data_IF_367936824536
#
_entry.id   IF_367936824536
#
_cell.length_a   1.000
_cell.length_b   1.000
_cell.length_c   1.000
_cell.angle_alpha   90.00
_cell.angle_beta   90.00
_cell.angle_gamma   90.00
#
_symmetry.space_group_name_H-M   'P 1'
#
loop_
_entity.id
_entity.type
_entity.pdbx_description
1 polymer ?
#
# COMPACT_ATOMS: atom_id res chain seq x y z
N UNK A 1 -2.81 -1.57 1.22
CA UNK A 1 -3.23 -2.57 2.79
C UNK A 1 -2.19 -2.61 3.91
N UNK A 2 -2.03 -2.56 4.66
CA UNK A 2 -1.50 -3.04 6.23
C UNK A 2 -1.27 -4.83 5.76
N UNK A 3 -0.31 -4.75 5.83
CA UNK A 3 -0.09 -6.16 5.94
C UNK A 3 1.47 -6.02 6.77
N UNK A 4 0.89 -7.45 7.55
CA UNK A 4 1.79 -8.02 8.87
C UNK A 4 1.98 -9.35 8.63
N UNK A 5 3.05 -9.86 9.58
CA UNK A 5 3.61 -11.07 9.43
C UNK A 5 3.03 -11.45 10.89
N UNK A 6 2.13 -12.60 11.46
CA UNK A 6 1.25 -13.07 12.66
C UNK A 6 2.27 -13.65 13.32
N UNK A 7 3.63 -14.15 12.74
CA UNK A 7 4.66 -14.41 13.96
C UNK A 7 5.35 -13.57 15.05
N UNK A 8 5.09 -12.19 14.36
CA UNK A 8 5.75 -11.05 15.33
C UNK A 8 4.68 -10.33 15.99
N UNK A 9 3.43 -9.97 15.47
CA UNK A 9 2.26 -9.10 15.94
C UNK A 9 0.78 -10.05 15.91
N UNK A 10 0.29 -10.13 16.77
CA UNK A 10 -1.25 -10.70 16.63
C UNK A 10 -2.39 -9.66 16.33
N UNK A 11 -3.33 -10.33 15.73
CA UNK A 11 -4.19 -9.68 14.70
C UNK A 11 -5.03 -8.69 15.90
N UNK A 12 -4.63 -8.47 17.64
CA UNK A 12 -5.15 -7.78 18.27
C UNK A 12 -3.92 -6.72 18.59
N UNK A 13 -2.84 -6.81 17.78
CA UNK A 13 -1.62 -6.18 18.23
C UNK A 13 -1.31 -5.04 16.82
N UNK A 14 -2.35 -5.34 16.17
CA UNK A 14 -2.24 -4.53 14.64
C UNK A 14 -2.65 -2.84 14.76
N UNK A 15 -1.58 -1.92 15.14
CA UNK A 15 -1.96 -0.62 15.21
C UNK A 15 -3.52 -0.17 14.55
N UNK A 16 -3.66 0.40 15.29
CA UNK A 16 -4.90 0.92 14.44
C UNK A 16 -4.46 2.71 14.46
N UNK A 17 -3.41 3.10 15.16
CA UNK A 17 -3.38 3.98 14.99
C UNK A 17 -2.08 4.72 14.64
N UNK A 18 -1.67 6.09 13.93
CA UNK A 18 -0.08 6.16 13.71
C UNK A 18 0.79 6.33 14.93
N UNK A 19 0.16 6.54 16.04
CA UNK A 19 1.11 6.71 17.55
C UNK A 19 1.33 4.98 18.10
N UNK A 20 0.29 4.47 17.89
CA UNK A 20 0.21 3.13 18.17
C UNK A 20 1.54 2.04 16.82
N UNK A 21 1.54 2.74 15.69
CA UNK A 21 2.18 2.29 14.85
C UNK A 21 3.97 2.37 15.08
N UNK A 22 3.81 4.13 15.67
CA UNK A 22 5.06 4.69 15.65
C UNK A 22 5.96 4.10 17.10
N UNK A 23 5.26 4.01 18.05
CA UNK A 23 5.65 3.21 19.56
C UNK A 23 5.85 2.03 18.82
N UNK A 24 4.97 1.07 18.35
CA UNK A 24 5.26 -0.25 18.13
C UNK A 24 7.15 -0.77 17.25
N UNK A 25 6.98 0.54 16.17
CA UNK A 25 8.28 0.62 15.86
C UNK A 25 9.65 1.13 16.43
N UNK A 26 9.73 1.88 17.61
CA UNK A 26 10.58 2.42 18.74
C UNK A 26 10.88 1.00 19.58
N UNK A 27 9.80 0.13 19.50
CA UNK A 27 9.66 -0.82 20.33
C UNK A 27 10.82 -2.32 19.83
N UNK A 28 10.03 -2.85 18.40
CA UNK A 28 10.63 -3.30 17.71
C UNK A 28 11.75 -3.33 16.50
N UNK A 29 12.06 -1.94 16.25
CA UNK A 29 13.35 -1.68 15.58
C UNK A 29 14.52 -1.68 15.88
N UNK A 30 15.20 -3.19 16.12
CA UNK A 30 16.47 -3.34 16.55
C UNK A 30 16.78 -4.54 16.01
N UNK A 31 18.34 -4.81 15.92
CA UNK A 31 18.68 -5.85 15.76
C UNK A 31 18.88 -6.46 14.57
N UNK A 32 18.49 -5.02 13.33
CA UNK A 32 18.38 -5.57 12.35
C UNK A 32 16.99 -6.39 11.81
N UNK A 33 16.14 -5.92 12.36
CA UNK A 33 14.46 -6.01 12.54
C UNK A 33 14.08 -4.72 12.37
N UNK A 34 12.89 -4.28 11.53
CA UNK A 34 12.23 -3.51 11.69
C UNK A 34 10.19 -3.64 11.93
N UNK A 35 9.77 -2.95 13.09
CA UNK A 35 8.74 -3.12 13.40
C UNK A 35 7.74 -2.67 12.20
N UNK A 36 7.98 -1.64 11.13
CA UNK A 36 7.33 -1.35 10.32
C UNK A 36 8.09 -1.07 8.82
N UNK A 37 8.13 -1.43 7.90
CA UNK A 37 8.72 -0.83 6.76
C UNK A 37 8.14 -0.35 5.48
N UNK A 38 8.31 1.00 4.63
CA UNK A 38 7.53 0.97 3.41
C UNK A 38 8.43 1.72 2.45
N UNK A 39 7.97 1.89 1.17
CA UNK A 39 8.97 2.29 0.17
C UNK A 39 8.51 3.50 -0.08
N UNK A 40 9.27 4.52 0.85
CA UNK A 40 9.34 6.14 1.36
C UNK A 40 9.85 6.62 0.11
N UNK A 41 10.90 5.60 -0.60
CA UNK A 41 11.68 6.22 -1.66
C UNK A 41 10.72 7.02 -2.76
N UNK A 42 9.27 6.42 -2.98
CA UNK A 42 8.35 7.13 -3.62
C UNK A 42 7.27 7.73 -3.37
N UNK A 43 6.61 8.69 -4.34
CA UNK A 43 5.73 9.48 -4.00
C UNK A 43 4.29 7.97 -3.53
N UNK A 44 4.48 7.32 -4.70
CA UNK A 44 3.33 6.14 -4.83
C UNK A 44 2.58 5.96 -3.46
N UNK A 45 3.76 5.62 -2.42
CA UNK A 45 3.75 5.25 -1.15
C UNK A 45 3.30 5.99 0.11
N UNK A 46 4.45 7.28 -0.18
CA UNK A 46 4.58 8.40 0.75
C UNK A 46 3.15 9.12 0.60
N UNK A 47 2.05 8.93 -0.72
CA UNK A 47 1.22 9.90 -0.98
C UNK A 47 0.05 9.76 0.19
N UNK A 48 0.16 8.32 0.79
CA UNK A 48 -0.92 8.08 1.58
C UNK A 48 -1.03 8.72 3.07
N UNK A 49 -0.06 9.34 3.23
CA UNK A 49 0.49 9.85 4.23
C UNK A 49 0.18 11.15 4.28
N UNK A 50 0.58 12.17 2.88
CA UNK A 50 0.04 13.16 2.61
C UNK A 50 -1.77 13.42 2.49
N UNK A 51 -2.24 12.51 1.86
CA UNK A 51 -4.16 12.18 1.90
C UNK A 51 -4.58 12.14 3.52
N UNK A 52 -3.98 11.72 4.11
CA UNK A 52 -4.35 11.44 5.63
C UNK A 52 -4.50 13.14 6.43
N UNK A 53 -3.61 13.89 6.14
CA UNK A 53 -3.55 15.42 6.17
C UNK A 53 -4.41 16.07 5.56
N UNK A 54 -5.04 15.65 4.34
CA UNK A 54 -5.42 16.61 3.63
C UNK A 54 -4.88 17.10 2.45
N UNK A 55 -3.24 16.80 2.11
CA UNK A 55 -2.64 17.33 1.26
C UNK A 55 -2.58 16.38 -0.30
N UNK A 56 -2.12 17.11 -0.82
CA UNK A 56 -2.15 16.19 -2.50
C UNK A 56 -0.81 16.68 -3.32
N UNK A 57 -0.45 15.51 -4.20
CA UNK A 57 0.24 15.84 -5.27
C UNK A 57 -0.82 16.86 -6.74
N UNK A 58 -1.48 16.56 -6.67
CA UNK A 58 -2.15 17.28 -7.97
C UNK A 58 -3.18 17.15 -7.80
N UNK A 59 -4.02 18.79 -7.87
CA UNK A 59 -5.71 18.91 -7.35
C UNK A 59 -6.45 18.25 -8.53
N UNK A 60 -7.68 18.92 -8.63
CA UNK A 60 -8.62 18.03 -9.87
C UNK A 60 -8.26 19.21 -11.14
N UNK A 61 -7.56 20.50 -10.86
CA UNK A 61 -7.37 21.69 -12.24
C UNK A 61 -5.82 20.78 -12.53
N UNK A 62 -5.22 19.86 -12.20
CA UNK A 62 -3.71 19.38 -12.47
C UNK A 62 -2.69 20.91 -11.96
N UNK A 63 -3.22 21.16 -10.47
CA UNK A 63 -2.46 21.82 -10.34
C UNK A 63 -1.46 21.45 -8.82
N UNK A 64 -0.28 21.66 -8.98
CA UNK A 64 0.92 20.67 -7.67
C UNK A 64 0.72 21.14 -6.12
N UNK A 65 0.48 20.54 -5.37
CA UNK A 65 -0.01 21.23 -3.91
C UNK A 65 1.13 20.57 -2.96
N UNK A 66 3.00 20.80 -3.57
CA UNK A 66 3.71 20.23 -2.96
C UNK A 66 4.24 20.96 -1.55
N UNK A 67 3.98 22.23 -1.91
CA UNK A 67 4.39 23.73 -1.03
C UNK A 67 2.67 23.82 0.09
N UNK A 68 1.61 23.35 0.16
CA UNK A 68 0.24 23.22 0.61
C UNK A 68 0.74 23.06 1.84
N UNK A 69 0.53 23.45 2.60
CA UNK A 69 0.63 23.77 4.50
C UNK A 69 0.09 21.55 5.07
N UNK A 70 -0.99 21.71 4.36
CA UNK A 70 -1.13 19.96 4.67
C UNK A 70 -0.20 19.29 4.46
N UNK A 71 0.03 19.41 3.10
CA UNK A 71 1.43 18.45 2.55
C UNK A 71 2.56 18.55 3.17
N UNK A 72 2.82 19.64 3.61
CA UNK A 72 4.04 20.44 4.32
C UNK A 72 4.42 19.29 6.29
N UNK A 73 3.23 19.08 6.41
CA UNK A 73 2.51 18.98 7.60
C UNK A 73 2.83 17.41 7.52
N UNK A 74 2.31 17.13 6.46
CA UNK A 74 2.18 15.25 6.30
C UNK A 74 3.77 14.64 5.67
N UNK A 75 4.88 15.61 5.05
CA UNK A 75 5.46 15.20 5.14
C UNK A 75 6.87 15.29 6.57
N UNK A 76 6.35 15.71 7.56
CA UNK A 76 7.28 16.51 8.43
C UNK A 76 6.78 15.24 9.18
N UNK A 77 5.88 14.63 8.92
CA UNK A 77 4.73 13.80 10.46
C UNK A 77 5.36 12.59 9.83
N UNK A 78 5.84 12.15 8.15
CA UNK A 78 5.84 10.99 7.93
C UNK A 78 7.47 10.90 7.85
N UNK A 79 8.24 11.56 8.09
CA UNK A 79 10.03 12.09 7.94
C UNK A 79 10.26 11.39 9.33
N UNK A 80 9.81 11.42 10.45
CA UNK A 80 9.46 11.04 11.68
C UNK A 80 8.96 9.63 11.61
N UNK A 81 8.48 8.69 10.63
CA UNK A 81 8.29 7.55 10.96
C UNK A 81 9.31 7.00 10.11
N UNK A 82 9.71 7.42 8.84
CA UNK A 82 10.42 7.00 7.94
C UNK A 82 12.26 6.80 8.74
N UNK A 83 12.24 7.65 10.11
CA UNK A 83 13.42 7.73 10.85
C UNK A 83 13.50 6.31 11.81
N UNK A 84 12.66 5.69 11.59
CA UNK A 84 12.91 4.33 12.10
C UNK A 84 12.97 3.41 11.02
N UNK A 85 12.75 3.37 10.06
CA UNK A 85 13.17 2.49 8.90
C UNK A 85 14.56 2.52 8.28
N UNK A 86 14.34 1.24 7.25
CA UNK A 86 16.28 1.53 6.82
C UNK A 86 16.18 3.18 5.66
N UNK A 87 17.29 3.19 5.59
CA UNK A 87 17.85 4.45 4.80
C UNK A 87 17.38 3.87 3.56
N UNK A 88 17.33 3.03 2.73
CA UNK A 88 16.99 2.87 1.59
C UNK A 88 15.75 2.08 1.42
N UNK A 89 14.60 3.16 1.43
CA UNK A 89 13.47 3.05 1.51
C UNK A 89 12.82 2.40 -0.28
N UNK A 90 13.80 2.05 -0.73
CA UNK A 90 13.47 1.31 -2.49
C UNK A 90 12.51 0.03 -2.38
N UNK A 91 11.85 -0.47 -3.69
CA UNK A 91 10.45 -1.48 -3.16
C UNK A 91 11.49 -3.25 -3.28
N UNK A 92 13.00 -3.43 -4.15
CA UNK A 92 13.27 -4.65 -3.19
C UNK A 92 13.80 -4.54 -1.90
N UNK A 93 14.61 -3.53 -1.41
CA UNK A 93 14.84 -3.83 0.20
C UNK A 93 13.76 -4.04 1.00
N UNK A 94 12.14 -3.04 0.80
CA UNK A 94 11.16 -3.48 1.94
C UNK A 94 11.22 -4.97 1.58
N UNK A 95 10.47 -5.32 0.37
CA UNK A 95 9.80 -6.63 -0.15
C UNK A 95 10.80 -7.38 0.51
N UNK A 96 12.67 -7.37 0.49
CA UNK A 96 13.13 -8.43 1.12
C UNK A 96 13.28 -8.25 2.35
N UNK A 97 13.28 -7.41 3.04
CA UNK A 97 13.34 -7.58 4.56
C UNK A 97 11.79 -8.15 4.98
N UNK A 98 10.44 -7.87 4.19
CA UNK A 98 9.13 -8.32 4.31
C UNK A 98 9.38 -10.04 4.44
N UNK A 99 9.96 -10.35 3.47
CA UNK A 99 9.89 -11.93 2.81
C UNK A 99 11.01 -11.91 3.58
N UNK A 100 12.15 -12.02 4.26
CA UNK A 100 12.94 -12.57 5.27
C UNK A 100 12.38 -12.91 6.77
N UNK A 101 11.10 -12.25 7.43
CA UNK A 101 10.89 -11.94 8.34
C UNK A 101 11.31 -10.46 9.16
N UNK A 102 12.30 -9.82 8.54
CA UNK A 102 13.04 -9.04 9.27
C UNK A 102 12.27 -7.30 9.22
N UNK A 103 11.38 -7.66 8.79
CA UNK A 103 10.46 -6.85 9.12
C UNK A 103 8.96 -7.35 9.45
N UNK A 104 8.08 -6.76 10.63
CA UNK A 104 7.36 -7.16 11.11
C UNK A 104 6.03 -6.61 10.08
N UNK A 105 5.62 -5.47 9.95
CA UNK A 105 4.80 -5.26 8.66
C UNK A 105 5.62 -4.37 7.78
N UNK A 106 4.36 -3.96 6.60
CA UNK A 106 4.88 -3.12 5.54
C UNK A 106 3.26 -2.97 5.10
N UNK A 107 3.23 -1.91 4.01
CA UNK A 107 2.47 -1.35 2.99
C UNK A 107 2.61 -2.37 1.58
N UNK A 108 1.46 -2.37 1.18
CA UNK A 108 1.54 -3.49 -0.36
C UNK A 108 0.25 -3.51 -0.48
N UNK A 109 -0.30 -3.94 -1.91
CA UNK A 109 -0.97 -4.07 -2.64
C UNK A 109 -1.20 -5.98 -2.77
N UNK A 110 -2.35 -6.02 -3.37
CA UNK A 110 -2.72 -7.61 -3.75
C UNK A 110 -1.08 -8.09 -4.33
N UNK A 111 -0.48 -7.95 -5.10
CA UNK A 111 0.53 -8.48 -5.69
C UNK A 111 1.74 -8.91 -4.57
N UNK A 112 1.70 -8.33 -3.62
CA UNK A 112 2.76 -8.79 -2.51
C UNK A 112 1.89 -9.86 -2.19
N UNK A 113 0.84 -10.37 -1.87
CA UNK A 113 0.27 -11.51 -1.10
C UNK A 113 0.77 -12.61 -1.82
N UNK A 114 1.25 -13.04 -2.39
CA UNK A 114 1.41 -14.69 -3.22
C UNK A 114 2.77 -14.55 -2.89
N UNK A 115 3.61 -13.86 -2.62
CA UNK A 115 5.19 -13.97 -2.92
C UNK A 115 5.69 -13.93 -1.29
N UNK A 116 4.60 -12.95 -0.38
CA UNK A 116 4.56 -13.49 0.86
C UNK A 116 4.50 -14.66 1.66
N UNK A 117 3.10 -15.23 1.20
CA UNK A 117 3.11 -16.75 1.40
C UNK A 117 3.64 -17.51 1.05
N UNK A 118 4.42 -17.51 -0.51
CA UNK A 118 5.28 -18.22 -0.67
C UNK A 118 6.69 -18.45 -0.11
N UNK A 119 7.32 -17.05 0.81
CA UNK A 119 8.08 -17.18 1.61
C UNK A 119 8.24 -17.47 3.20
N UNK A 120 6.70 -18.60 3.55
CA UNK A 120 6.27 -18.87 4.72
C UNK A 120 5.63 -17.67 5.57
N UNK A 121 5.61 -16.35 5.25
CA UNK A 121 5.01 -15.36 6.29
C UNK A 121 3.47 -15.74 6.36
N UNK A 122 2.97 -15.94 7.67
CA UNK A 122 2.27 -15.98 8.54
C UNK A 122 1.28 -14.66 7.85
N UNK A 123 0.98 -14.01 6.78
CA UNK A 123 0.39 -12.85 6.52
C UNK A 123 -1.03 -12.58 6.68
N UNK A 124 -1.19 -11.62 8.07
CA UNK A 124 -2.40 -10.70 7.76
C UNK A 124 -2.23 -9.51 7.45
N UNK A 125 -3.84 -9.11 7.56
CA UNK A 125 -4.21 -7.85 6.60
C UNK A 125 -4.75 -6.85 7.39
N UNK A 126 -4.83 -6.13 6.93
CA UNK A 126 -5.49 -4.99 8.00
C UNK A 126 -6.00 -3.61 7.43
N UNK A 127 -7.06 -3.25 7.62
CA UNK A 127 -7.21 -1.56 7.39
C UNK A 127 -5.79 -0.62 7.57
N UNK A 128 -5.30 0.61 6.72
CA UNK A 128 -4.22 1.34 7.29
C UNK A 128 -4.79 2.20 8.80
N UNK A 129 -3.90 2.17 8.96
CA UNK A 129 -4.10 3.24 10.65
C UNK A 129 -4.81 4.27 10.38
N UNK A 130 -5.08 4.94 11.23
CA UNK A 130 -5.83 6.53 11.05
C UNK A 130 -4.89 7.18 12.19
N UNK A 131 -4.22 8.26 11.39
CA UNK A 131 -4.13 9.82 11.82
C UNK A 131 -4.25 10.17 12.81
N UNK A 132 -3.78 10.09 13.99
CA UNK A 132 -4.15 10.50 15.41
C UNK A 132 -4.72 12.04 15.61
N UNK A 133 -3.63 12.68 14.85
CA UNK A 133 -3.85 14.49 14.56
C UNK A 133 -5.04 14.51 13.83
N UNK A 134 -5.46 14.14 12.57
CA UNK A 134 -6.55 14.56 11.37
C UNK A 134 -7.47 13.38 11.71
N UNK A 135 -7.67 12.24 11.90
CA UNK A 135 -8.73 11.73 12.58
C UNK A 135 -8.73 10.63 10.91
N UNK A 136 -8.24 10.94 10.28
CA UNK A 136 -8.21 10.47 9.05
C UNK A 136 -7.46 9.32 8.54
N UNK A 137 -7.54 8.16 8.19
CA UNK A 137 -6.99 7.41 7.80
C UNK A 137 -5.81 7.41 6.41
N UNK A 138 -4.89 6.90 6.98
CA UNK A 138 -3.62 6.35 5.61
C UNK A 138 -4.41 6.07 4.49
N UNK A 139 -4.12 6.91 3.35
CA UNK A 139 -5.19 6.70 1.92
C UNK A 139 -4.01 6.33 0.46
N UNK A 140 -3.61 5.54 0.26
CA UNK A 140 -2.36 5.27 -0.36
C UNK A 140 -3.60 5.43 -1.81
N UNK A 141 -2.68 5.72 -2.68
CA UNK A 141 -3.30 5.71 -4.16
C UNK A 141 -3.85 3.48 -4.27
N UNK A 142 -5.06 3.92 -5.32
CA UNK A 142 -6.32 2.98 -5.63
C UNK A 142 -5.97 2.58 -6.77
N UNK A 143 -5.55 1.78 -7.42
CA UNK A 143 -5.49 1.27 -8.91
C UNK A 143 -6.81 0.50 -8.95
N UNK A 144 -6.78 0.84 -10.28
CA UNK A 144 -8.18 0.02 -11.00
C UNK A 144 -7.41 -0.81 -11.94
N UNK A 145 -7.51 -2.15 -12.09
CA UNK A 145 -7.08 -2.61 -13.54
C UNK A 145 -8.14 -3.12 -14.09
N UNK A 146 -7.97 -2.37 -15.92
CA UNK A 146 -9.59 -3.39 -16.65
C UNK A 146 -8.99 -2.94 -18.13
N UNK A 147 -9.73 -3.92 -18.83
CA UNK A 147 -9.52 -3.74 -20.05
C UNK A 147 -10.78 -2.72 -20.78
N UNK A 148 -9.41 -1.87 -21.91
CA UNK A 148 -10.60 -0.96 -22.25
C UNK A 148 -10.51 -1.78 -24.26
N UNK A 149 -11.75 -1.14 -24.65
CA UNK A 149 -11.75 -1.64 -26.28
C UNK A 149 -11.58 -0.42 -26.45
N UNK A 150 -10.45 -0.55 -27.67
CA UNK A 150 -10.27 0.74 -28.90
C UNK A 150 -11.45 0.75 -29.39
N UNK A 151 -11.67 2.11 -29.76
CA UNK A 151 -12.74 2.63 -30.47
C UNK A 151 -12.41 1.95 -32.04
N UNK A 152 -11.36 2.05 -32.69
CA UNK A 152 -10.99 1.85 -33.91
C UNK A 152 -11.17 0.05 -33.92
N UNK A 153 -11.24 -0.50 -32.57
CA UNK A 153 -11.11 -2.44 -32.83
C UNK A 153 -12.84 -2.60 -32.77
N UNK A 154 -13.62 -1.79 -31.96
CA UNK A 154 -15.24 -1.86 -31.91
C UNK A 154 -15.55 -2.01 -33.39
N UNK A 155 -14.94 -0.88 -33.73
CA UNK A 155 -15.62 -0.62 -35.55
C UNK A 155 -16.00 -1.74 -36.21
N UNK A 156 -14.16 -2.68 -36.36
CA UNK A 156 -13.67 -3.65 -37.09
C UNK A 156 -14.27 -5.01 -36.36
N UNK A 157 -14.16 -5.64 -35.31
CA UNK A 157 -14.50 -6.26 -34.61
C UNK A 157 -15.53 -6.67 -33.55
N UNK A 158 -16.74 -6.18 -33.56
CA UNK A 158 -17.60 -6.28 -32.40
C UNK A 158 -17.95 -7.10 -32.13
N UNK A 159 -18.31 -7.92 -33.11
CA UNK A 159 -19.25 -9.16 -32.09
C UNK A 159 -17.40 -10.67 -31.83
N UNK A 160 -16.34 -10.33 -31.97
CA UNK A 160 -15.28 -11.18 -31.35
C UNK A 160 -15.09 -10.14 -30.17
N UNK A 161 -15.20 -8.68 -30.02
CA UNK A 161 -14.72 -8.33 -28.71
C UNK A 161 -15.90 -8.36 -28.10
N UNK A 162 -17.28 -8.00 -28.14
CA UNK A 162 -18.44 -9.20 -27.46
C UNK A 162 -18.37 -9.88 -26.64
N UNK A 163 -17.54 -10.95 -27.49
CA UNK A 163 -17.65 -12.35 -27.06
C UNK A 163 -16.78 -12.33 -26.21
N UNK A 164 -15.38 -11.74 -26.07
CA UNK A 164 -14.22 -11.79 -25.43
C UNK A 164 -14.82 -10.98 -24.11
N UNK A 165 -15.32 -9.60 -23.91
CA UNK A 165 -15.86 -9.65 -22.89
C UNK A 165 -16.88 -9.95 -22.20
N UNK A 166 -17.79 -10.90 -22.74
CA UNK A 166 -18.89 -11.65 -22.17
C UNK A 166 -17.72 -12.90 -21.05
N UNK A 167 -16.91 -13.49 -22.11
CA UNK A 167 -15.70 -14.28 -21.32
C UNK A 167 -15.20 -13.56 -20.17
N UNK A 168 -14.62 -12.11 -20.27
CA UNK A 168 -13.82 -11.92 -19.07
C UNK A 168 -14.97 -11.35 -18.24
N UNK A 169 -15.68 -10.83 -18.20
CA UNK A 169 -17.13 -10.83 -17.56
C UNK A 169 -17.70 -11.61 -16.50
N UNK A 170 -17.48 -13.10 -16.51
CA UNK A 170 -18.18 -14.29 -16.40
C UNK A 170 -17.55 -14.57 -15.14
N UNK A 171 -18.20 -14.74 -14.18
CA UNK A 171 -18.14 -14.90 -12.77
C UNK A 171 -17.03 -15.81 -12.46
N UNK A 172 -17.08 -17.11 -13.31
CA UNK A 172 -16.13 -18.24 -13.41
C UNK A 172 -14.46 -17.19 -13.47
N UNK A 173 -14.50 -16.69 -14.45
CA UNK A 173 -13.11 -16.26 -14.70
C UNK A 173 -13.12 -15.27 -13.45
N UNK A 174 -13.46 -14.43 -12.57
CA UNK A 174 -13.61 -13.94 -11.73
C UNK A 174 -13.30 -14.57 -10.68
N UNK A 175 -13.79 -15.62 -10.40
CA UNK A 175 -13.69 -16.30 -9.25
C UNK A 175 -11.91 -16.66 -9.52
N UNK A 176 -11.65 -17.17 -10.56
CA UNK A 176 -10.18 -17.81 -10.69
C UNK A 176 -8.91 -17.00 -10.39
N UNK A 177 -9.73 -15.35 -11.28
CA UNK A 177 -8.44 -13.88 -10.74
C UNK A 177 -8.96 -14.21 -9.19
N UNK A 178 -9.26 -14.07 -8.89
CA UNK A 178 -9.54 -13.55 -7.41
C UNK A 178 -8.33 -14.81 -6.46
N UNK A 179 -8.58 -15.69 -7.06
CA UNK A 179 -7.72 -17.07 -6.48
C UNK A 179 -6.20 -17.17 -6.64
N UNK A 180 -5.69 -16.47 -8.06
CA UNK A 180 -4.32 -16.30 -8.60
C UNK A 180 -3.70 -15.30 -7.48
#
# INVERSE_FOLDING_TARGET
LYMYNRRYMSDNEVPSTTEELYKYMQENTKGGHYGFVEQHSTAYYAAGWLHAFGGYILNENGEPGLDDENTIKALEYHKKIVELMPTEGEYSTVNTLFREGKAHSTIGGPWLVPTARESGIDLGIAPMPTVDETGNKIAPYSGVQGVHVLKVAAERKHDAIAKVLQVLTNDSVGITMAKA
#
